data_IF_297459350624
#
_entry.id   IF_297459350624
#
_cell.length_a   1.000
_cell.length_b   1.000
_cell.length_c   1.000
_cell.angle_alpha   90.00
_cell.angle_beta   90.00
_cell.angle_gamma   90.00
#
_symmetry.space_group_name_H-M   'P 1'
#
loop_
_entity.id
_entity.type
_entity.pdbx_description
1 polymer ?
#
# COMPACT_ATOMS: atom_id res chain seq x y z
N UNK A 1 37.02 19.95 17.15
CA UNK A 1 37.21 19.12 16.38
C UNK A 1 35.80 18.88 16.22
N UNK A 2 34.91 19.40 15.45
CA UNK A 2 33.73 19.28 14.54
C UNK A 2 33.06 17.58 14.39
N UNK A 3 32.11 17.10 15.47
CA UNK A 3 32.02 15.91 15.12
C UNK A 3 30.85 15.84 14.37
N UNK A 4 30.96 14.85 13.05
CA UNK A 4 30.55 14.89 12.21
C UNK A 4 29.08 14.26 12.44
N UNK A 5 28.02 14.83 12.10
CA UNK A 5 26.62 14.71 12.06
C UNK A 5 25.94 13.84 11.03
N UNK A 6 26.56 12.54 10.98
CA UNK A 6 26.19 11.40 9.75
C UNK A 6 24.45 11.44 9.94
N UNK A 7 24.11 12.16 9.45
CA UNK A 7 22.29 12.51 9.17
C UNK A 7 21.78 10.74 7.95
N UNK A 8 21.82 9.64 8.49
CA UNK A 8 21.56 8.76 7.91
C UNK A 8 20.15 8.34 8.18
N UNK A 9 19.26 8.17 7.22
CA UNK A 9 18.14 8.11 7.29
C UNK A 9 17.19 7.36 8.43
N UNK A 10 16.55 8.17 9.22
CA UNK A 10 15.73 7.42 10.27
C UNK A 10 15.04 6.65 10.19
N UNK A 11 15.19 5.27 10.16
CA UNK A 11 14.35 4.25 10.04
C UNK A 11 13.53 3.67 11.36
N UNK A 12 12.12 2.42 11.57
CA UNK A 12 12.36 1.76 12.95
C UNK A 12 13.00 1.63 14.02
N UNK A 13 14.23 1.17 13.12
CA UNK A 13 15.59 0.82 14.37
C UNK A 13 15.70 1.73 14.86
N UNK A 14 15.96 2.80 14.02
CA UNK A 14 16.38 4.13 14.78
C UNK A 14 15.71 4.76 16.48
N UNK A 15 14.46 4.54 15.80
CA UNK A 15 13.32 5.11 16.49
C UNK A 15 13.15 4.12 17.87
N UNK A 16 13.40 3.11 17.80
CA UNK A 16 13.20 1.75 18.75
C UNK A 16 14.64 1.91 19.28
N UNK A 17 15.94 2.44 18.54
CA UNK A 17 17.16 2.38 19.67
C UNK A 17 17.27 3.71 20.33
N UNK A 18 16.30 4.74 20.06
CA UNK A 18 16.79 5.92 20.74
C UNK A 18 15.33 6.11 21.75
N UNK A 19 14.18 5.19 22.08
CA UNK A 19 13.67 5.15 22.53
C UNK A 19 13.31 4.16 24.12
N UNK A 20 14.70 2.85 23.57
CA UNK A 20 14.42 1.56 24.21
C UNK A 20 16.24 1.81 24.67
N UNK A 21 17.14 2.16 23.90
CA UNK A 21 18.48 1.91 24.01
C UNK A 21 19.45 0.69 23.56
N UNK A 22 17.79 -0.49 22.80
CA UNK A 22 18.50 -1.56 22.37
C UNK A 22 18.31 -1.58 20.78
N UNK A 23 19.21 -2.97 20.25
CA UNK A 23 18.25 -3.06 18.78
C UNK A 23 17.42 -3.95 18.87
N UNK A 24 16.55 -4.34 18.29
CA UNK A 24 15.29 -4.89 18.00
C UNK A 24 16.01 -6.20 18.51
N UNK A 25 14.82 -7.27 19.04
CA UNK A 25 15.58 -8.48 18.90
C UNK A 25 14.98 -9.32 17.33
N UNK A 26 15.89 -10.54 17.61
CA UNK A 26 15.14 -11.45 16.25
C UNK A 26 14.34 -11.66 16.27
N UNK A 27 13.31 -12.28 17.08
CA UNK A 27 12.11 -12.42 17.31
C UNK A 27 11.46 -11.73 17.04
N UNK A 28 11.55 -9.94 16.85
CA UNK A 28 10.55 -8.99 16.32
C UNK A 28 10.85 -8.80 15.16
N UNK A 29 11.88 -9.26 14.55
CA UNK A 29 12.08 -8.74 13.05
C UNK A 29 11.66 -10.31 12.20
N UNK A 30 11.77 -11.10 12.60
CA UNK A 30 11.21 -12.32 12.35
C UNK A 30 10.04 -13.05 12.45
N UNK A 31 9.15 -12.32 13.04
CA UNK A 31 7.83 -12.70 13.58
C UNK A 31 6.58 -12.36 13.27
N UNK A 32 6.92 -9.97 13.24
CA UNK A 32 6.41 -9.06 13.08
C UNK A 32 6.73 -8.50 11.99
N UNK A 33 7.74 -7.96 11.41
CA UNK A 33 8.55 -7.07 10.73
C UNK A 33 8.67 -8.14 9.31
N UNK A 34 9.31 -9.10 9.35
CA UNK A 34 8.74 -9.80 7.78
C UNK A 34 7.37 -10.40 7.49
N UNK A 35 6.77 -11.17 8.57
CA UNK A 35 5.50 -10.79 7.95
C UNK A 35 4.48 -10.16 7.81
N UNK A 36 4.55 -9.00 8.05
CA UNK A 36 4.08 -7.78 8.10
C UNK A 36 4.54 -6.74 6.83
N UNK A 37 5.58 -6.93 5.86
CA UNK A 37 6.11 -6.73 4.92
C UNK A 37 5.34 -5.73 3.97
N UNK A 38 4.34 -6.24 3.82
CA UNK A 38 3.36 -5.83 3.00
C UNK A 38 4.07 -5.76 1.00
N UNK A 39 4.86 -6.27 1.12
CA UNK A 39 5.87 -5.69 -0.05
C UNK A 39 4.81 -6.10 -1.20
N UNK A 40 3.96 -6.96 -1.74
CA UNK A 40 3.15 -6.80 -3.03
C UNK A 40 3.56 -6.21 -3.83
N UNK A 41 3.84 -5.64 -5.12
CA UNK A 41 3.91 -4.61 -6.32
C UNK A 41 2.93 -3.59 -5.79
N UNK A 42 1.66 -4.39 -5.94
CA UNK A 42 0.82 -3.68 -6.09
C UNK A 42 0.52 -2.39 -4.91
N UNK A 43 0.99 -3.28 -3.62
CA UNK A 43 0.63 -2.30 -2.62
C UNK A 43 1.44 -1.51 -2.14
N UNK A 44 2.69 -1.90 -2.75
CA UNK A 44 3.63 -0.72 -2.65
C UNK A 44 3.49 0.46 -3.78
N UNK A 45 3.11 0.20 -5.16
CA UNK A 45 2.47 0.77 -5.63
C UNK A 45 1.31 1.64 -5.40
N UNK A 46 0.75 1.59 -4.63
CA UNK A 46 -0.54 2.19 -3.87
C UNK A 46 -0.01 2.78 -2.78
N UNK A 47 0.84 2.66 -2.29
CA UNK A 47 1.30 3.32 -0.91
C UNK A 47 2.46 4.18 -1.28
N UNK A 48 2.81 4.06 -2.59
CA UNK A 48 4.01 5.43 -3.29
C UNK A 48 3.33 6.12 -3.69
N UNK A 49 2.14 5.88 -4.80
CA UNK A 49 0.69 6.79 -5.29
C UNK A 49 0.25 8.14 -4.32
N UNK A 50 0.02 6.96 -3.09
CA UNK A 50 -0.67 8.12 -1.77
C UNK A 50 0.03 8.67 -1.70
N UNK A 51 1.49 8.59 -1.21
CA UNK A 51 2.52 9.42 -0.96
C UNK A 51 3.02 10.63 -1.64
N UNK A 52 2.35 10.10 -3.25
CA UNK A 52 2.50 11.14 -3.81
C UNK A 52 1.69 12.24 -4.12
N UNK A 53 0.29 11.91 -4.29
CA UNK A 53 -0.79 12.96 -3.97
C UNK A 53 -0.85 13.48 -2.63
N UNK A 54 -0.59 12.99 -1.74
CA UNK A 54 -0.29 14.02 -0.52
C UNK A 54 0.80 14.62 -0.46
N UNK A 55 1.82 14.36 -1.28
CA UNK A 55 3.21 15.42 -1.23
C UNK A 55 2.65 16.79 -2.22
N UNK A 56 2.21 16.16 -3.52
CA UNK A 56 1.36 17.23 -4.51
C UNK A 56 0.55 18.19 -3.42
N UNK A 57 -0.67 17.95 -2.80
CA UNK A 57 -1.40 18.70 -1.63
C UNK A 57 -0.36 19.17 -1.05
N UNK A 58 0.61 18.98 -0.14
CA UNK A 58 1.43 20.08 0.76
C UNK A 58 2.45 20.84 0.08
N UNK A 59 2.03 20.30 -1.31
CA UNK A 59 2.46 21.82 -2.13
C UNK A 59 1.99 23.21 -2.61
N UNK A 60 1.01 22.40 -2.60
CA UNK A 60 -0.63 23.53 -3.24
C UNK A 60 -0.99 24.00 -2.35
N UNK A 61 -0.70 23.21 -0.83
CA UNK A 61 -1.34 24.08 0.37
C UNK A 61 -0.27 25.21 0.70
N UNK A 62 0.89 25.08 0.27
CA UNK A 62 2.09 25.72 0.44
C UNK A 62 2.74 25.28 2.05
N UNK A 63 2.20 24.27 2.28
CA UNK A 63 3.02 23.78 3.15
C UNK A 63 4.89 23.10 3.57
N UNK A 64 4.75 22.97 1.74
CA UNK A 64 6.15 22.38 1.44
C UNK A 64 6.36 23.37 0.57
N UNK A 65 7.47 24.07 -0.22
CA UNK A 65 8.16 24.44 -1.59
C UNK A 65 7.85 23.88 -2.35
N UNK A 66 7.70 24.41 -3.84
CA UNK A 66 7.99 23.46 -5.07
C UNK A 66 9.41 22.55 -5.18
N UNK A 67 10.51 23.20 -4.73
CA UNK A 67 11.39 23.02 -4.58
C UNK A 67 11.64 21.31 -4.19
N UNK A 68 11.37 21.63 -2.51
CA UNK A 68 11.23 20.21 -1.43
C UNK A 68 10.70 19.41 -2.32
N UNK A 69 8.93 19.48 -2.73
CA UNK A 69 8.06 18.54 -3.35
C UNK A 69 8.78 17.87 -4.83
N UNK A 70 9.21 18.72 -5.27
CA UNK A 70 9.94 17.65 -6.68
C UNK A 70 10.82 17.04 -5.93
N UNK A 71 11.50 17.13 -5.02
CA UNK A 71 12.85 16.04 -4.43
C UNK A 71 12.27 14.92 -3.80
N UNK A 72 10.89 14.99 -3.08
CA UNK A 72 9.87 13.93 -2.81
C UNK A 72 9.33 13.10 -4.03
N UNK A 73 8.81 13.65 -4.65
CA UNK A 73 8.36 13.39 -6.24
C UNK A 73 9.42 12.70 -6.79
N UNK A 74 10.53 13.50 -6.89
CA UNK A 74 11.01 12.76 -7.75
C UNK A 74 12.00 11.27 -7.04
N UNK A 75 12.04 11.16 -6.13
CA UNK A 75 12.57 10.11 -4.89
C UNK A 75 11.48 9.03 -4.96
N UNK A 76 10.33 9.33 -5.22
CA UNK A 76 8.61 8.29 -5.29
C UNK A 76 8.74 7.69 -6.58
N UNK A 77 8.78 8.41 -7.80
CA UNK A 77 8.85 7.97 -8.93
C UNK A 77 10.17 7.31 -9.22
N UNK A 78 11.28 7.37 -8.65
CA UNK A 78 12.37 6.76 -8.76
C UNK A 78 12.43 5.04 -8.07
N UNK A 79 11.28 5.54 -7.03
CA UNK A 79 11.23 4.00 -6.05
C UNK A 79 9.94 3.08 -6.88
N UNK A 80 8.97 3.95 -7.75
CA UNK A 80 8.03 3.62 -8.33
C UNK A 80 8.52 2.72 -9.55
N UNK A 81 9.53 2.81 -10.12
CA UNK A 81 9.87 2.09 -11.10
C UNK A 81 10.50 0.84 -10.78
N UNK A 82 10.56 0.64 -9.19
CA UNK A 82 11.40 -0.67 -8.62
C UNK A 82 9.72 -1.17 -7.60
N UNK A 83 8.99 -1.02 -8.05
CA UNK A 83 7.18 -1.70 -7.07
C UNK A 83 7.68 -3.15 -7.11
N UNK A 84 8.09 -3.62 -8.07
CA UNK A 84 8.34 -4.79 -8.83
C UNK A 84 9.65 -5.78 -7.62
N UNK A 85 10.46 -5.41 -7.04
CA UNK A 85 12.22 -5.40 -6.46
C UNK A 85 11.95 -4.85 -5.75
N UNK A 86 11.18 -4.51 -4.82
CA UNK A 86 10.99 -3.37 -3.72
C UNK A 86 12.42 -3.66 -2.68
N UNK A 87 13.26 -3.04 -1.90
CA UNK A 87 13.98 -3.12 -1.66
C UNK A 87 13.96 -3.41 0.12
N UNK A 88 13.03 -3.91 0.27
CA UNK A 88 12.65 -4.18 1.73
C UNK A 88 13.53 -4.67 3.04
N UNK A 89 13.63 -4.08 4.24
CA UNK A 89 14.28 -4.16 4.84
C UNK A 89 13.73 -3.97 6.62
N UNK A 90 13.78 -5.08 7.08
CA UNK A 90 13.17 -5.61 7.84
C UNK A 90 14.03 -4.84 9.19
N UNK A 91 15.12 -4.76 9.49
CA UNK A 91 14.92 -3.91 10.16
C UNK A 91 14.78 -2.56 10.56
N UNK A 92 14.59 -1.83 9.37
CA UNK A 92 13.46 -0.45 9.00
C UNK A 92 12.06 -0.19 9.31
N UNK A 93 11.30 -1.40 9.87
CA UNK A 93 10.20 -1.78 9.96
C UNK A 93 8.94 -2.24 9.14
N UNK A 94 8.01 -1.81 9.06
CA UNK A 94 7.05 -1.97 8.19
C UNK A 94 7.67 -1.26 6.29
N UNK A 95 6.15 -1.53 5.12
CA UNK A 95 6.33 -1.07 4.73
C UNK A 95 6.42 0.64 4.29
N UNK A 96 5.80 1.06 5.71
CA UNK A 96 5.53 2.57 5.79
C UNK A 96 7.20 3.27 6.19
N UNK A 97 7.89 2.57 6.87
CA UNK A 97 8.90 3.45 6.99
C UNK A 97 10.20 2.78 5.95
N UNK A 98 10.07 1.91 5.27
CA UNK A 98 10.93 1.50 4.36
C UNK A 98 10.71 1.83 3.13
N UNK A 99 9.65 2.49 2.92
CA UNK A 99 9.20 3.80 1.71
C UNK A 99 9.63 5.11 2.31
N UNK A 100 9.74 5.68 3.47
CA UNK A 100 10.54 7.00 4.13
C UNK A 100 11.65 6.73 3.91
N UNK A 101 12.58 5.55 4.30
CA UNK A 101 13.96 5.62 4.44
C UNK A 101 14.33 5.57 2.73
N UNK A 102 13.58 5.55 1.98
CA UNK A 102 14.07 5.30 0.86
C UNK A 102 14.23 6.97 0.01
N UNK A 103 12.78 7.27 0.27
CA UNK A 103 12.63 8.87 0.45
C UNK A 103 14.10 9.80 0.75
N UNK A 104 14.21 9.77 2.01
CA UNK A 104 15.19 10.13 2.91
C UNK A 104 16.33 9.73 2.57
N UNK A 105 16.78 8.83 1.89
CA UNK A 105 18.38 8.56 1.42
C UNK A 105 18.27 8.94 0.21
N UNK A 106 16.62 9.27 -0.52
CA UNK A 106 17.57 9.83 -1.95
C UNK A 106 17.26 12.02 -2.16
N UNK A 107 16.59 12.34 -1.14
CA UNK A 107 15.77 13.61 -1.39
C UNK A 107 16.61 14.50 -0.09
N UNK A 108 17.59 13.41 0.84
CA UNK A 108 17.77 14.26 1.83
C UNK A 108 17.16 14.40 3.41
N UNK A 109 17.34 14.33 4.53
CA UNK A 109 16.66 13.88 5.59
C UNK A 109 15.55 15.37 5.76
N UNK A 110 16.11 16.37 5.57
CA UNK A 110 15.07 17.52 6.12
C UNK A 110 14.33 17.69 4.46
N UNK A 111 14.17 17.01 3.40
CA UNK A 111 13.05 17.56 2.58
C UNK A 111 12.47 16.08 2.67
N UNK A 112 13.02 14.82 2.58
CA UNK A 112 12.08 13.48 2.75
C UNK A 112 11.26 13.39 4.47
N UNK A 113 11.83 14.15 5.10
CA UNK A 113 11.00 13.72 6.14
C UNK A 113 9.76 14.72 6.39
N UNK A 114 9.58 15.60 5.22
CA UNK A 114 8.42 16.47 5.15
C UNK A 114 7.13 15.69 4.86
N UNK A 115 7.84 14.68 3.86
CA UNK A 115 6.61 13.55 3.67
C UNK A 115 5.04 13.67 3.87
N UNK A 116 5.36 13.47 5.76
CA UNK A 116 4.75 13.03 6.35
C UNK A 116 3.50 13.92 6.85
N UNK A 117 4.09 15.30 6.94
CA UNK A 117 3.60 16.47 7.34
C UNK A 117 1.89 16.41 7.14
N UNK A 118 1.50 17.01 8.75
CA UNK A 118 -0.38 16.90 8.30
C UNK A 118 -1.36 15.44 8.18
N UNK A 119 -0.16 14.53 8.30
CA UNK A 119 -0.73 13.03 8.17
C UNK A 119 -0.50 12.45 9.08
N UNK A 120 -1.07 11.32 9.62
CA UNK A 120 -1.15 9.64 10.58
C UNK A 120 -1.00 9.17 9.76
N UNK A 121 0.00 8.00 10.08
CA UNK A 121 0.05 6.67 9.49
C UNK A 121 -1.45 5.83 9.45
N UNK A 122 -2.16 6.00 10.55
CA UNK A 122 -3.48 5.30 10.60
C UNK A 122 -4.26 5.95 9.02
N UNK A 123 -5.15 6.85 9.04
CA UNK A 123 -5.15 7.54 8.15
C UNK A 123 -4.75 7.35 6.49
N UNK A 124 -3.60 7.13 6.11
CA UNK A 124 -3.01 6.49 5.33
C UNK A 124 -2.94 4.66 5.28
N UNK A 125 -3.43 4.10 6.24
CA UNK A 125 -3.14 2.79 5.92
C UNK A 125 -4.90 2.92 5.72
N UNK A 126 -5.80 3.24 6.00
CA UNK A 126 -7.14 3.45 5.60
C UNK A 126 -7.16 3.60 4.49
N UNK A 127 -6.60 4.93 3.54
CA UNK A 127 -6.88 4.99 2.50
C UNK A 127 -6.24 4.33 1.48
N UNK A 128 -5.21 3.21 1.69
CA UNK A 128 -4.54 1.73 1.17
C UNK A 128 -5.42 0.71 0.79
N UNK A 129 -5.99 0.63 2.15
CA UNK A 129 -7.35 -0.56 2.21
C UNK A 129 -8.33 -0.38 1.51
N UNK A 130 -8.95 1.25 1.15
CA UNK A 130 -10.08 1.20 0.54
C UNK A 130 -9.53 1.12 -0.69
N UNK A 131 -8.06 1.79 -1.30
CA UNK A 131 -7.98 1.63 -2.80
C UNK A 131 -7.91 -0.02 -3.28
N UNK A 132 -7.40 -0.86 -1.77
CA UNK A 132 -7.06 -1.83 -2.49
C UNK A 132 -8.27 -2.64 -2.88
N UNK A 133 -9.53 -2.92 -2.06
CA UNK A 133 -11.24 -2.73 -1.27
C UNK A 133 -11.65 -2.54 -2.93
N UNK A 134 -11.37 -1.21 -3.67
CA UNK A 134 -12.22 -0.94 -5.00
C UNK A 134 -11.82 -1.68 -5.93
N UNK A 135 -10.65 -1.88 -6.06
CA UNK A 135 -10.28 -2.92 -7.11
C UNK A 135 -10.31 -4.19 -7.31
N UNK A 136 -10.70 -4.90 -5.78
CA UNK A 136 -11.13 -6.17 -6.09
C UNK A 136 -12.41 -6.12 -6.07
N UNK A 137 -13.32 -4.95 -5.95
CA UNK A 137 -15.08 -5.23 -5.80
C UNK A 137 -15.07 -4.87 -7.54
N UNK A 138 -14.26 -3.61 -8.27
CA UNK A 138 -14.82 -3.72 -9.49
C UNK A 138 -14.30 -4.89 -10.30
N UNK A 139 -13.15 -6.09 -10.05
CA UNK A 139 -12.93 -6.94 -10.78
C UNK A 139 -14.17 -7.94 -10.25
N UNK A 140 -14.71 -8.10 -8.87
CA UNK A 140 -15.95 -9.08 -8.56
C UNK A 140 -17.06 -8.39 -9.78
N UNK A 141 -17.70 -7.22 -9.35
CA UNK A 141 -18.83 -7.13 -10.42
C UNK A 141 -18.78 -7.07 -11.83
N UNK A 142 -17.36 -7.14 -12.34
CA UNK A 142 -16.92 -7.51 -13.51
C UNK A 142 -17.22 -8.78 -14.09
N UNK A 143 -16.84 -9.61 -13.12
CA UNK A 143 -16.84 -11.48 -12.99
C UNK A 143 -18.43 -12.12 -12.87
N UNK A 144 -19.49 -11.11 -12.08
CA UNK A 144 -21.09 -10.75 -11.20
C UNK A 144 -21.95 -11.34 -12.85
N UNK A 145 -21.10 -9.58 -13.67
CA UNK A 145 -21.82 -9.56 -14.86
C UNK A 145 -21.33 -10.46 -16.36
N UNK A 146 -20.12 -11.16 -15.95
CA UNK A 146 -20.15 -11.63 -16.93
C UNK A 146 -20.49 -13.14 -17.14
N UNK A 147 -21.08 -13.79 -15.40
CA UNK A 147 -21.99 -14.78 -15.01
C UNK A 147 -22.97 -14.83 -14.99
N UNK A 148 -23.22 -13.29 -14.60
CA UNK A 148 -25.33 -13.16 -15.13
C UNK A 148 -25.23 -13.16 -16.57
N UNK A 149 -24.56 -13.00 -17.81
CA UNK A 149 -24.53 -13.50 -19.10
C UNK A 149 -24.43 -14.17 -19.28
N UNK A 150 -23.89 -15.39 -18.93
CA UNK A 150 -23.58 -16.53 -19.33
C UNK A 150 -24.90 -17.65 -18.70
N UNK A 151 -25.62 -17.28 -17.32
CA UNK A 151 -27.09 -17.68 -17.36
C UNK A 151 -27.88 -17.08 -17.90
N UNK A 152 -28.29 -16.17 -18.31
CA UNK A 152 -29.09 -15.34 -18.90
C UNK A 152 -28.85 -16.29 -20.81
N UNK A 153 -27.87 -16.42 -21.31
CA UNK A 153 -27.87 -17.19 -22.49
C UNK A 153 -28.15 -18.44 -21.97
N UNK A 154 -27.72 -19.33 -21.68
CA UNK A 154 -28.20 -20.39 -21.14
C UNK A 154 -29.81 -20.95 -20.77
N UNK A 155 -30.33 -19.90 -20.37
CA UNK A 155 -31.99 -19.69 -19.88
C UNK A 155 -32.48 -19.59 -21.02
N UNK A 156 -32.03 -18.76 -21.94
CA UNK A 156 -32.76 -18.70 -23.59
C UNK A 156 -32.50 -20.15 -24.23
N UNK A 157 -31.53 -20.70 -23.99
CA UNK A 157 -31.33 -21.53 -24.99
C UNK A 157 -32.29 -23.06 -24.78
N UNK A 158 -32.68 -23.06 -23.06
CA UNK A 158 -32.83 -23.96 -22.29
C UNK A 158 -34.25 -23.47 -22.40
N UNK A 159 -34.99 -22.64 -22.66
CA UNK A 159 -36.07 -22.17 -22.25
C UNK A 159 -37.81 -23.18 -22.28
N UNK A 160 -37.56 -23.93 -23.34
CA UNK A 160 -38.69 -24.78 -24.00
C UNK A 160 -38.46 -26.17 -22.94
N UNK A 161 -37.31 -26.30 -22.44
CA UNK A 161 -36.42 -27.61 -21.78
C UNK A 161 -37.70 -28.08 -20.49
N UNK A 162 -38.29 -28.64 -20.09
CA UNK A 162 -38.92 -28.92 -18.89
C UNK A 162 -38.70 -29.88 -18.29
N UNK A 163 -38.02 -28.94 -16.62
CA UNK A 163 -37.49 -30.20 -15.47
C UNK A 163 -38.31 -29.88 -14.44
N UNK A 164 -39.01 -31.25 -13.15
CA UNK A 164 -39.04 -30.80 -11.97
C UNK A 164 -38.64 -29.64 -11.26
N UNK A 165 -39.64 -28.69 -10.73
CA UNK A 165 -38.60 -28.31 -9.76
C UNK A 165 -38.18 -28.75 -8.20
N UNK A 166 -38.01 -28.53 -7.71
CA UNK A 166 -37.41 -29.28 -6.15
C UNK A 166 -37.51 -28.59 -4.97
N UNK A 167 -38.36 -28.83 -4.22
CA UNK A 167 -38.56 -28.53 -2.63
C UNK A 167 -38.26 -29.96 -1.53
N UNK A 168 -37.13 -29.27 -0.37
CA UNK A 168 -36.68 -30.25 0.58
C UNK A 168 -36.17 -31.72 -0.19
N UNK A 169 -35.15 -31.33 -1.70
CA UNK A 169 -34.52 -32.55 -2.38
C UNK A 169 -35.74 -32.90 -3.18
N UNK A 170 -36.94 -33.01 -3.26
CA UNK A 170 -38.36 -33.82 -3.74
C UNK A 170 -38.97 -33.16 -4.85
N UNK A 171 -39.28 -33.99 -5.61
CA UNK A 171 -40.60 -32.99 -7.09
C UNK A 171 -40.99 -32.23 -6.27
N UNK A 172 -41.55 -31.28 -7.22
CA UNK A 172 -42.51 -30.59 -6.30
C UNK A 172 -43.90 -29.93 -7.70
N UNK A 173 -43.19 -29.32 -8.18
CA UNK A 173 -44.03 -29.03 -9.70
C UNK A 173 -43.26 -28.84 -11.26
N UNK A 174 -43.73 -29.07 -12.10
CA UNK A 174 -43.49 -29.00 -13.27
C UNK A 174 -43.31 -28.15 -13.84
#
# INVERSE_FOLDING_TARGET
MRKNRGGGARGFAEVSKARLGKAQSREMLDYVWTPYADIDPENVAAMIRCNMAHTVMLCEQGIISRREASGILGALRALQRRSGSFPFDPVKGDLFFNVEACVIARAGPDIGGKMHLGRSRIALIAALMRLKVRKNLTRLLAAMMAFRKVLLARARITADVVMPSYTHLQPAQV
#
